data_IF_393298549177
#
_entry.id   IF_393298549177
#
_cell.length_a   1.000
_cell.length_b   1.000
_cell.length_c   1.000
_cell.angle_alpha   90.00
_cell.angle_beta   90.00
_cell.angle_gamma   90.00
#
_symmetry.space_group_name_H-M   'P 1'
#
loop_
_entity.id
_entity.type
_entity.pdbx_description
1 polymer ?
#
# COMPACT_ATOMS: atom_id res chain seq x y z
N UNK A 1 -8.01 54.70 -35.49
CA UNK A 1 -8.22 53.03 -35.16
C UNK A 1 -6.85 52.30 -34.93
N UNK A 2 -6.48 52.18 -34.08
CA UNK A 2 -6.71 51.00 -32.97
C UNK A 2 -6.14 49.97 -33.42
N UNK A 3 -5.14 50.07 -32.05
CA UNK A 3 -3.88 48.82 -32.16
C UNK A 3 -4.46 47.29 -32.18
N UNK A 4 -4.01 46.62 -33.24
CA UNK A 4 -3.96 45.52 -32.42
C UNK A 4 -2.60 44.43 -32.53
N UNK A 5 -1.37 44.95 -31.62
CA UNK A 5 -0.72 43.87 -31.35
C UNK A 5 -1.14 42.90 -30.89
N UNK A 6 -2.09 41.73 -31.43
CA UNK A 6 -2.97 41.07 -30.29
C UNK A 6 -2.44 39.31 -31.09
N UNK A 7 -1.81 39.51 -32.13
CA UNK A 7 -1.45 38.05 -32.48
C UNK A 7 -0.68 36.90 -31.79
N UNK A 8 0.06 37.42 -31.14
CA UNK A 8 0.88 36.70 -30.08
C UNK A 8 0.40 36.16 -28.70
N UNK A 9 -0.53 36.18 -27.81
CA UNK A 9 -1.07 36.46 -27.31
C UNK A 9 -2.14 34.87 -27.48
N UNK A 10 -2.22 34.60 -28.31
CA UNK A 10 -3.41 33.64 -28.50
C UNK A 10 -2.52 32.24 -29.01
N UNK A 11 -1.37 32.28 -28.76
CA UNK A 11 -1.12 30.65 -29.07
C UNK A 11 -0.55 30.48 -27.47
N UNK A 12 -0.33 30.73 -26.85
CA UNK A 12 0.18 30.58 -25.26
C UNK A 12 -1.45 29.64 -24.49
N UNK A 13 -2.53 29.42 -24.78
CA UNK A 13 -3.45 29.12 -24.61
C UNK A 13 -3.83 27.85 -25.25
N UNK A 14 -3.34 27.08 -26.24
CA UNK A 14 -2.83 25.98 -26.54
C UNK A 14 -2.28 24.64 -25.85
N UNK A 15 -1.77 25.25 -24.85
CA UNK A 15 -0.63 23.96 -23.97
C UNK A 15 -1.31 23.42 -22.73
N UNK A 16 -2.55 24.37 -22.14
CA UNK A 16 -3.47 23.42 -21.03
C UNK A 16 -3.94 22.77 -21.91
N UNK A 17 -3.96 21.69 -21.75
CA UNK A 17 -4.92 20.53 -21.92
C UNK A 17 -5.61 20.28 -20.70
N UNK A 18 -6.91 20.73 -20.64
CA UNK A 18 -7.62 20.22 -19.63
C UNK A 18 -7.89 18.62 -19.64
N UNK A 19 -7.10 17.70 -18.33
CA UNK A 19 -7.83 16.63 -17.98
C UNK A 19 -9.10 16.50 -17.95
N UNK A 20 -9.08 15.36 -19.26
CA UNK A 20 -10.74 15.27 -20.06
C UNK A 20 -11.11 14.85 -18.18
N UNK A 21 -12.05 15.46 -17.44
CA UNK A 21 -13.03 15.15 -16.50
C UNK A 21 -13.91 13.40 -17.31
N UNK A 22 -13.42 12.19 -16.98
CA UNK A 22 -14.19 11.01 -17.42
C UNK A 22 -12.75 10.68 -18.08
N UNK A 23 -11.95 9.60 -17.51
CA UNK A 23 -11.75 8.28 -17.59
C UNK A 23 -12.79 7.24 -17.04
N UNK A 24 -13.84 7.67 -18.43
CA UNK A 24 -14.46 6.18 -18.43
C UNK A 24 -14.22 4.75 -18.95
N UNK A 25 -13.67 4.26 -17.92
CA UNK A 25 -13.09 2.62 -17.96
C UNK A 25 -14.94 2.07 -18.10
N UNK A 26 -14.98 1.56 -19.48
CA UNK A 26 -15.98 0.81 -19.21
C UNK A 26 -15.56 -0.57 -19.34
N UNK A 27 -16.12 -1.12 -18.18
CA UNK A 27 -15.99 -2.24 -17.58
C UNK A 27 -14.43 -2.62 -16.24
N UNK A 28 -14.32 -1.75 -15.49
CA UNK A 28 -13.84 -1.70 -14.68
C UNK A 28 -15.13 -1.87 -13.36
N UNK A 29 -14.94 -3.38 -13.20
CA UNK A 29 -16.02 -4.02 -11.91
C UNK A 29 -15.08 -3.66 -11.20
N UNK A 30 -16.05 -2.79 -10.22
CA UNK A 30 -15.28 -2.07 -8.75
C UNK A 30 -15.31 -3.44 -8.07
N UNK A 31 -16.12 -4.27 -7.90
CA UNK A 31 -16.43 -5.52 -7.58
C UNK A 31 -14.93 -6.49 -7.32
N UNK A 32 -13.81 -6.23 -8.39
CA UNK A 32 -12.87 -6.64 -8.59
C UNK A 32 -11.47 -6.07 -7.93
N UNK A 33 -11.92 -4.79 -6.81
CA UNK A 33 -10.85 -4.12 -6.28
C UNK A 33 -11.14 -4.15 -4.95
N UNK A 34 -10.45 -4.37 -3.91
CA UNK A 34 -9.31 -4.75 -3.73
C UNK A 34 -8.87 -5.91 -2.48
N UNK A 35 -8.18 -6.95 -3.72
CA UNK A 35 -6.69 -7.26 -2.48
C UNK A 35 -6.48 -6.30 -1.77
N UNK A 36 -6.03 -5.72 -0.79
CA UNK A 36 -5.69 -4.50 -0.35
C UNK A 36 -4.22 -4.39 -0.44
N UNK A 37 -3.29 -3.26 -1.60
CA UNK A 37 -2.29 -3.43 -1.92
C UNK A 37 -1.55 -3.42 -1.23
N UNK A 38 -0.51 -4.36 -1.40
CA UNK A 38 0.76 -4.66 -0.05
C UNK A 38 1.35 -3.72 0.11
N UNK A 39 1.38 -3.40 1.24
CA UNK A 39 2.51 -2.48 2.06
C UNK A 39 3.72 -2.63 1.76
N UNK A 40 4.57 -2.51 1.01
CA UNK A 40 6.01 -2.43 0.51
C UNK A 40 7.25 -1.07 1.42
N UNK A 41 8.16 -2.18 1.73
CA UNK A 41 9.10 -1.61 2.67
C UNK A 41 10.00 -0.95 1.30
N UNK A 42 11.39 -0.71 1.84
CA UNK A 42 12.48 0.06 1.47
C UNK A 42 13.47 -0.94 1.61
N UNK A 43 14.78 -0.92 0.60
CA UNK A 43 15.96 -1.02 1.46
C UNK A 43 16.12 -0.59 2.81
N UNK A 44 16.51 -0.86 3.86
CA UNK A 44 16.71 -0.18 5.01
C UNK A 44 16.50 -0.83 6.37
N UNK A 45 15.65 -0.24 7.31
CA UNK A 45 14.79 -0.89 8.57
C UNK A 45 14.00 -0.33 8.13
N UNK A 46 12.88 -1.04 8.32
CA UNK A 46 11.63 -0.31 7.87
C UNK A 46 10.56 -1.18 9.18
N UNK A 47 9.35 0.02 9.50
CA UNK A 47 8.39 0.07 10.65
C UNK A 47 6.69 -0.78 9.87
N UNK A 48 6.84 -1.53 10.18
CA UNK A 48 4.90 -2.09 9.58
C UNK A 48 4.49 -2.05 10.81
N UNK A 49 3.04 -1.80 10.49
CA UNK A 49 1.72 -1.69 11.91
C UNK A 49 0.69 -1.81 10.66
N UNK A 50 0.48 -3.13 11.63
CA UNK A 50 -0.82 -4.04 10.83
C UNK A 50 -2.43 -3.73 11.38
N UNK A 51 -3.86 -3.55 11.07
CA UNK A 51 -4.97 -3.00 11.55
C UNK A 51 -5.42 -3.80 12.41
N UNK A 52 -5.26 -3.92 13.93
CA UNK A 52 -5.41 -5.40 14.99
C UNK A 52 -6.89 -5.11 15.13
N UNK A 53 -7.93 -4.09 15.02
CA UNK A 53 -9.31 -3.73 14.73
C UNK A 53 -10.23 -4.30 13.38
N UNK A 54 -9.50 -4.39 12.32
CA UNK A 54 -10.11 -4.23 10.71
C UNK A 54 -10.06 -5.83 10.75
N UNK A 55 -11.31 -7.02 10.01
CA UNK A 55 -11.00 -7.97 9.82
C UNK A 55 -10.36 -8.37 8.50
N UNK A 56 -10.11 -7.11 8.21
CA UNK A 56 -9.66 -7.36 6.31
C UNK A 56 -8.26 -7.64 6.77
N UNK A 57 -7.74 -9.16 5.84
CA UNK A 57 -6.32 -9.62 5.95
C UNK A 57 -5.35 -8.20 5.05
N UNK A 58 -4.52 -7.94 5.83
CA UNK A 58 -3.52 -6.96 5.10
C UNK A 58 -1.94 -7.68 4.20
N UNK A 59 -1.23 -6.99 3.90
CA UNK A 59 -0.08 -7.94 3.09
C UNK A 59 1.07 -7.18 3.31
N UNK A 60 2.49 -7.29 3.80
CA UNK A 60 3.15 -6.84 4.57
C UNK A 60 4.47 -7.12 3.33
N UNK A 61 5.29 -6.30 2.83
CA UNK A 61 6.84 -7.00 1.95
C UNK A 61 7.74 -5.96 3.16
N UNK A 62 8.95 -6.27 3.41
CA UNK A 62 10.18 -5.46 4.26
C UNK A 62 11.11 -4.95 3.16
N UNK A 63 11.55 -6.28 2.63
CA UNK A 63 12.50 -5.80 1.01
C UNK A 63 14.19 -6.40 1.94
N UNK A 64 14.95 -5.22 2.35
CA UNK A 64 16.01 -5.84 2.51
C UNK A 64 16.66 -4.72 3.51
N UNK A 65 17.02 -5.48 4.91
CA UNK A 65 17.14 -4.63 5.83
C UNK A 65 16.83 -4.95 7.35
N UNK A 66 17.12 -4.83 8.45
CA UNK A 66 16.55 -5.18 9.49
C UNK A 66 15.05 -4.45 10.17
N UNK A 67 13.85 -5.05 9.43
CA UNK A 67 12.83 -4.61 9.56
C UNK A 67 11.80 -5.07 10.92
N UNK A 68 11.11 -4.36 11.18
CA UNK A 68 9.86 -4.52 12.59
C UNK A 68 8.35 -4.70 12.13
N UNK A 69 8.12 -5.80 12.56
CA UNK A 69 6.00 -5.89 11.52
C UNK A 69 5.40 -6.18 13.14
N UNK A 70 3.98 -4.85 13.39
CA UNK A 70 3.50 -5.26 14.44
C UNK A 70 2.58 -5.43 13.18
N UNK A 71 1.45 -6.66 13.45
CA UNK A 71 0.70 -7.23 12.98
C UNK A 71 -0.31 -8.24 13.38
N UNK A 72 -0.42 -8.34 14.67
CA UNK A 72 -1.06 -8.81 15.25
C UNK A 72 -2.46 -8.52 15.68
N UNK A 73 -3.13 -9.48 15.18
CA UNK A 73 -4.74 -8.76 15.41
C UNK A 73 -5.48 -8.57 14.14
N UNK A 74 -6.65 -8.34 14.05
CA UNK A 74 -7.00 -7.79 12.72
C UNK A 74 -7.48 -9.28 11.92
N UNK A 75 -7.46 -9.19 10.74
CA UNK A 75 -7.49 -10.06 9.32
C UNK A 75 -6.23 -11.29 9.88
N UNK A 76 -6.46 -12.16 8.48
CA UNK A 76 -5.32 -12.93 8.59
C UNK A 76 -4.13 -12.43 7.84
N UNK A 77 -3.40 -11.73 7.87
CA UNK A 77 -2.66 -11.26 7.85
C UNK A 77 -0.99 -11.90 6.99
N UNK A 78 -0.72 -11.67 5.52
CA UNK A 78 0.84 -12.00 4.83
C UNK A 78 1.68 -11.12 5.28
N UNK A 79 2.96 -11.67 5.74
CA UNK A 79 3.99 -11.05 6.05
C UNK A 79 5.24 -11.44 5.10
N UNK A 80 6.00 -11.06 4.73
CA UNK A 80 7.44 -11.13 4.19
C UNK A 80 8.48 -10.31 4.10
N UNK A 81 9.18 -10.89 4.82
CA UNK A 81 10.44 -9.94 5.66
C UNK A 81 11.37 -9.41 4.81
N UNK A 82 11.74 -10.57 3.96
CA UNK A 82 12.68 -9.99 3.17
C UNK A 82 14.24 -10.72 3.35
N UNK A 83 15.21 -10.00 3.14
CA UNK A 83 16.62 -10.31 3.64
C UNK A 83 17.09 -9.30 4.56
N UNK A 84 17.74 -9.88 6.06
CA UNK A 84 18.02 -9.06 7.08
C UNK A 84 17.51 -9.44 8.48
N UNK A 85 17.96 -8.88 9.51
CA UNK A 85 17.38 -9.59 10.70
C UNK A 85 16.13 -9.33 11.16
N UNK A 86 15.22 -10.09 11.16
CA UNK A 86 13.85 -9.13 11.05
C UNK A 86 12.94 -9.70 12.29
N UNK A 87 12.32 -8.70 12.97
CA UNK A 87 11.12 -9.00 14.31
C UNK A 87 9.83 -8.84 13.36
N UNK A 88 8.89 -9.84 13.96
CA UNK A 88 7.79 -9.94 13.66
C UNK A 88 7.09 -10.10 14.89
N UNK A 89 6.09 -9.12 15.02
CA UNK A 89 4.99 -9.69 16.10
C UNK A 89 3.76 -10.04 15.03
N UNK A 90 2.87 -11.04 15.39
CA UNK A 90 1.76 -11.84 14.63
C UNK A 90 0.78 -12.19 15.28
N UNK A 91 -0.69 -12.47 15.17
CA UNK A 91 -1.16 -13.71 15.50
C UNK A 91 -1.44 -14.55 15.18
N UNK A 92 -2.47 -16.13 15.76
CA UNK A 92 -2.20 -17.44 15.10
C UNK A 92 -3.02 -17.30 13.81
N UNK A 93 -3.70 -16.17 13.15
CA UNK A 93 -4.45 -16.22 11.91
C UNK A 93 -3.30 -15.73 10.96
N UNK A 94 -2.20 -14.86 11.64
CA UNK A 94 -1.53 -14.59 10.33
C UNK A 94 0.09 -15.47 9.82
N UNK A 95 -0.33 -15.75 8.35
CA UNK A 95 0.65 -16.12 7.53
C UNK A 95 2.08 -15.44 7.57
N UNK A 96 3.10 -15.84 8.03
CA UNK A 96 4.67 -15.06 8.24
C UNK A 96 5.96 -16.66 7.39
N UNK A 97 5.55 -15.65 6.33
CA UNK A 97 7.00 -16.63 5.45
C UNK A 97 8.34 -16.58 6.16
N UNK A 98 8.74 -17.75 6.01
CA UNK A 98 10.01 -18.15 6.45
C UNK A 98 11.57 -17.61 6.47
N UNK A 99 11.73 -16.47 5.16
CA UNK A 99 12.19 -15.54 5.30
C UNK A 99 12.69 -14.56 6.62
N UNK A 100 11.60 -14.35 7.33
CA UNK A 100 11.06 -13.41 8.68
C UNK A 100 12.21 -14.19 10.05
N UNK A 101 13.19 -13.86 10.43
CA UNK A 101 14.38 -14.38 11.47
C UNK A 101 13.41 -14.78 12.86
N UNK A 102 12.78 -14.09 13.44
CA UNK A 102 12.26 -13.55 15.18
C UNK A 102 10.30 -13.03 14.95
N UNK A 103 10.22 -14.89 14.66
CA UNK A 103 8.54 -14.30 15.34
C UNK A 103 7.78 -14.60 16.75
N UNK A 104 7.57 -13.79 17.28
CA UNK A 104 6.75 -13.99 18.66
C UNK A 104 5.00 -13.72 18.13
N UNK A 105 4.37 -15.01 18.43
CA UNK A 105 3.11 -15.35 18.08
C UNK A 105 2.04 -15.42 19.59
N UNK A 106 0.97 -14.88 19.58
CA UNK A 106 0.12 -14.26 20.34
C UNK A 106 -1.13 -15.62 19.80
N UNK A 107 -1.88 -15.34 20.36
CA UNK A 107 -3.42 -15.82 20.03
C UNK A 107 -4.17 -15.06 19.47
N UNK A 108 -5.07 -15.14 18.09
CA UNK A 108 -6.00 -14.47 17.11
C UNK A 108 -7.03 -13.92 18.39
N UNK A 109 -7.40 -12.65 18.61
CA UNK A 109 -8.15 -12.10 19.53
C UNK A 109 -9.75 -12.77 18.90
N UNK A 110 -10.74 -12.99 20.07
CA UNK A 110 -11.76 -13.74 19.30
C UNK A 110 -12.79 -13.34 18.70
N UNK A 111 -12.86 -13.50 17.56
CA UNK A 111 -13.68 -12.39 17.27
C UNK A 111 -15.32 -12.41 17.98
N UNK A 112 -15.77 -11.52 18.31
CA UNK A 112 -16.84 -11.39 18.80
C UNK A 112 -18.20 -11.15 17.55
#
# INVERSE_FOLDING_TARGET
MILALAGLFLVYLSFVSPTPEGLSVPDLKVADLPVAAPTLGTPGADEFYGSAQDAGAETFVGGAGDDFFEVAGGGGDRVFCGSGRDLVHADESDLVAGSCETVYRTAAPGKG
#
